data_IF_385070364023
#
_entry.id   IF_385070364023
#
_cell.length_a   1.000
_cell.length_b   1.000
_cell.length_c   1.000
_cell.angle_alpha   90.00
_cell.angle_beta   90.00
_cell.angle_gamma   90.00
#
_symmetry.space_group_name_H-M   'P 1'
#
loop_
_entity.id
_entity.type
_entity.pdbx_description
1 polymer ?
#
# COMPACT_ATOMS: atom_id res chain seq x y z
N UNK A 1 -23.37 5.74 -3.80
CA UNK A 1 -22.18 5.18 -4.52
C UNK A 1 -20.89 5.32 -4.67
N UNK A 2 -20.54 4.38 -4.15
CA UNK A 2 -18.89 4.84 -3.57
C UNK A 2 -18.12 4.78 -4.64
N UNK A 3 -17.25 5.51 -4.65
CA UNK A 3 -16.21 6.08 -6.00
C UNK A 3 -14.81 5.65 -5.62
N UNK A 4 -15.28 5.61 -4.22
CA UNK A 4 -13.14 5.44 -3.69
C UNK A 4 -13.12 4.52 -2.31
N UNK A 5 -12.17 3.70 -2.31
CA UNK A 5 -11.94 2.60 -1.23
C UNK A 5 -11.90 3.97 -0.40
N UNK A 6 -12.52 3.05 0.97
CA UNK A 6 -12.35 3.38 2.40
C UNK A 6 -10.90 3.28 2.81
N UNK A 7 -10.00 4.18 3.61
CA UNK A 7 -8.33 3.28 3.81
C UNK A 7 -9.04 2.72 5.37
N UNK A 8 -8.20 1.66 5.19
CA UNK A 8 -8.29 1.29 6.46
C UNK A 8 -7.97 2.25 7.90
N UNK A 9 -8.40 1.47 8.86
CA UNK A 9 -8.45 2.08 10.33
C UNK A 9 -7.09 3.11 10.71
N UNK A 10 -6.08 1.61 10.12
CA UNK A 10 -4.43 1.54 10.81
C UNK A 10 -3.61 2.60 9.58
N UNK A 11 -4.39 2.73 8.63
CA UNK A 11 -3.58 3.30 7.09
C UNK A 11 -2.69 4.50 7.66
N UNK A 12 -1.65 4.68 7.53
CA UNK A 12 -1.36 6.35 7.70
C UNK A 12 0.05 6.41 6.54
N UNK A 13 0.13 7.85 6.11
CA UNK A 13 0.47 8.28 5.27
C UNK A 13 2.28 7.55 5.10
N UNK A 14 2.41 7.24 6.02
CA UNK A 14 4.10 6.70 5.45
C UNK A 14 3.88 5.70 4.91
N UNK A 15 2.56 4.17 5.02
CA UNK A 15 2.52 3.08 4.55
C UNK A 15 2.22 3.59 3.17
N UNK A 16 1.75 4.40 2.42
CA UNK A 16 1.18 5.25 0.93
C UNK A 16 2.94 5.08 0.62
N UNK A 17 3.24 6.04 1.48
CA UNK A 17 4.88 6.46 1.13
C UNK A 17 6.02 5.43 0.37
N UNK A 18 5.69 4.62 1.57
CA UNK A 18 7.08 3.27 1.99
C UNK A 18 6.24 2.22 0.60
N UNK A 19 5.42 2.61 0.22
CA UNK A 19 4.79 1.57 -0.87
C UNK A 19 5.41 2.37 -2.43
N UNK A 20 5.01 3.37 -2.48
CA UNK A 20 5.33 4.50 -3.79
C UNK A 20 6.95 4.15 -3.70
N UNK A 21 7.90 4.31 -2.69
CA UNK A 21 9.08 4.21 -2.79
C UNK A 21 9.68 2.87 -3.23
N UNK A 22 8.91 1.80 -2.92
CA UNK A 22 9.57 0.73 -3.02
C UNK A 22 8.97 0.08 -4.65
N UNK A 23 8.04 0.73 -5.01
CA UNK A 23 7.37 0.54 -6.43
C UNK A 23 8.80 0.74 -7.48
N UNK A 24 8.98 2.50 -6.69
CA UNK A 24 10.19 3.54 -7.66
C UNK A 24 11.57 2.71 -7.51
N UNK A 25 12.20 2.08 -6.67
CA UNK A 25 13.03 1.09 -6.54
C UNK A 25 13.07 0.30 -7.34
N UNK A 26 12.14 -0.31 -7.79
CA UNK A 26 12.09 -1.48 -8.53
C UNK A 26 12.81 -2.98 -7.72
N UNK A 27 12.29 -2.79 -6.58
CA UNK A 27 13.27 -4.28 -6.08
C UNK A 27 12.46 -4.92 -5.96
N UNK A 28 10.84 -5.13 -5.90
CA UNK A 28 9.92 -6.15 -5.71
C UNK A 28 8.85 -5.75 -6.89
N UNK A 29 8.01 -6.56 -6.88
CA UNK A 29 6.90 -6.33 -7.85
C UNK A 29 5.77 -5.60 -6.45
N UNK A 30 4.62 -5.33 -6.82
CA UNK A 30 3.02 -5.14 -6.50
C UNK A 30 2.82 -6.24 -5.16
N UNK A 31 2.98 -7.84 -5.61
CA UNK A 31 2.94 -8.81 -4.59
C UNK A 31 3.84 -9.10 -3.63
N UNK A 32 4.90 -8.71 -3.92
CA UNK A 32 5.85 -9.07 -3.46
C UNK A 32 5.86 -8.02 -1.93
N UNK A 33 5.55 -7.32 -2.08
CA UNK A 33 5.45 -5.62 -0.92
C UNK A 33 4.87 -6.00 -0.15
N UNK A 34 3.78 -7.15 0.24
CA UNK A 34 3.20 -7.86 1.50
C UNK A 34 4.70 -7.68 2.68
N UNK A 35 5.21 -8.85 2.32
CA UNK A 35 6.31 -9.36 3.18
C UNK A 35 7.10 -7.71 3.71
N UNK A 36 7.37 -6.89 3.09
CA UNK A 36 8.34 -5.72 3.11
C UNK A 36 7.31 -5.27 4.05
N UNK A 37 6.32 -4.70 3.96
CA UNK A 37 5.14 -3.83 4.34
C UNK A 37 5.21 -4.64 5.94
N UNK A 38 4.98 -6.13 6.56
CA UNK A 38 5.12 -6.79 7.42
C UNK A 38 6.21 -6.36 8.04
N UNK A 39 7.28 -6.44 7.78
CA UNK A 39 8.50 -6.38 8.48
C UNK A 39 9.20 -4.98 8.67
N UNK A 40 8.82 -3.99 8.22
CA UNK A 40 9.19 -2.49 8.19
C UNK A 40 7.94 -2.31 9.23
N UNK A 41 6.99 -2.39 9.17
CA UNK A 41 6.02 -2.18 9.89
C UNK A 41 5.26 -2.37 11.41
N UNK A 42 5.97 -3.57 11.18
CA UNK A 42 5.14 -4.67 12.39
C UNK A 42 4.18 -5.06 12.68
N UNK A 43 3.43 -4.77 10.99
CA UNK A 43 2.30 -5.89 11.20
C UNK A 43 1.62 -7.23 10.74
N UNK A 44 0.45 -7.14 11.19
CA UNK A 44 0.24 -8.79 10.74
C UNK A 44 0.23 -8.90 9.38
N UNK A 45 0.14 -10.19 8.68
CA UNK A 45 -0.63 -10.45 7.13
C UNK A 45 -2.20 -9.89 6.48
N UNK A 46 -2.71 -9.26 7.48
CA UNK A 46 -3.93 -9.02 7.14
C UNK A 46 -3.97 -7.54 6.62
N UNK A 47 -3.27 -6.97 8.09
CA UNK A 47 -3.25 -5.41 8.11
C UNK A 47 -2.31 -5.05 6.79
N UNK A 48 -1.32 -5.84 6.63
CA UNK A 48 -0.69 -5.88 5.33
C UNK A 48 -0.88 -5.49 3.78
N UNK A 49 -2.11 -6.93 3.72
CA UNK A 49 -2.72 -7.12 2.63
C UNK A 49 -3.60 -5.85 2.32
N UNK A 50 -4.41 -5.21 3.69
CA UNK A 50 -5.44 -4.32 3.63
C UNK A 50 -4.58 -3.06 3.00
N UNK A 51 -3.63 -2.51 3.53
CA UNK A 51 -2.99 -1.11 2.97
C UNK A 51 -2.33 -1.45 1.90
N UNK A 52 -1.67 -2.79 1.52
CA UNK A 52 -1.52 -2.89 0.44
C UNK A 52 -2.83 -2.75 -0.78
N UNK A 53 -4.10 -3.67 -0.53
CA UNK A 53 -5.31 -3.46 -0.98
C UNK A 53 -5.19 -2.05 -1.54
N UNK A 54 -5.74 -1.05 -0.50
CA UNK A 54 -5.96 0.07 -0.31
C UNK A 54 -5.19 0.58 -1.12
N UNK A 55 -3.88 0.85 -1.34
CA UNK A 55 -2.46 1.38 -1.83
C UNK A 55 -3.01 1.41 -3.45
N UNK A 56 -3.05 -0.11 -3.76
CA UNK A 56 -2.96 -0.50 -5.42
C UNK A 56 -4.61 -0.06 -6.03
N UNK A 57 -5.33 -0.01 -5.13
CA UNK A 57 -6.70 0.55 -5.81
C UNK A 57 -7.07 2.02 -5.89
N UNK A 58 -5.71 2.74 -5.23
CA UNK A 58 -5.41 4.12 -5.09
C UNK A 58 -4.48 5.04 -5.81
N UNK A 59 -3.76 3.92 -6.10
CA UNK A 59 -2.42 4.36 -6.74
C UNK A 59 -2.79 5.23 -8.05
N UNK A 60 -3.47 4.73 -9.27
CA UNK A 60 -4.02 5.30 -10.54
C UNK A 60 -4.73 6.10 -10.27
N UNK A 61 -5.11 6.59 -9.39
CA UNK A 61 -5.83 8.20 -8.71
C UNK A 61 -4.91 9.07 -8.51
N UNK A 62 -4.05 8.77 -7.79
CA UNK A 62 -2.99 9.39 -7.30
C UNK A 62 -1.77 9.66 -8.28
N UNK A 63 -1.60 8.71 -9.35
CA UNK A 63 -0.30 8.74 -10.21
C UNK A 63 -0.84 9.22 -11.52
N UNK A 64 -2.25 9.27 -12.02
CA UNK A 64 -2.36 9.59 -13.33
C UNK A 64 -2.44 10.87 -13.72
N UNK A 65 -2.13 11.53 -14.42
CA UNK A 65 -1.72 12.61 -14.88
C UNK A 65 -3.35 13.53 -15.06
#
# INVERSE_FOLDING_TARGET
MKTRPEPPEMLENEHLIFLDELRESDKTNMYGARPFLMDEFSIDKNDALEILTYWMDTYRDRHVG
#
